data_IF_473815293309
#
_entry.id   IF_473815293309
#
_cell.length_a   1.000
_cell.length_b   1.000
_cell.length_c   1.000
_cell.angle_alpha   90.00
_cell.angle_beta   90.00
_cell.angle_gamma   90.00
#
_symmetry.space_group_name_H-M   'P 1'
#
loop_
_entity.id
_entity.type
_entity.pdbx_description
1 polymer ?
#
# COMPACT_ATOMS: atom_id res chain seq x y z
N UNK A 1 -9.92 -10.42 9.38
CA UNK A 1 -11.15 -10.52 8.55
C UNK A 1 -11.01 -11.22 7.42
N UNK A 2 -11.73 -12.43 6.80
CA UNK A 2 -11.39 -12.97 5.52
C UNK A 2 -12.65 -12.39 4.78
N UNK A 3 -11.55 -11.58 3.91
CA UNK A 3 -12.00 -11.00 2.00
C UNK A 3 -11.84 -11.77 1.31
N UNK A 4 -13.44 -12.12 0.88
CA UNK A 4 -13.83 -12.79 -0.25
C UNK A 4 -13.52 -12.39 -1.16
N UNK A 5 -13.87 -11.56 -1.74
CA UNK A 5 -13.70 -9.97 -2.56
C UNK A 5 -12.78 -10.69 -3.68
N UNK A 6 -12.05 -10.79 -4.84
CA UNK A 6 -11.05 -10.37 -5.37
C UNK A 6 -11.56 -9.60 -6.74
N UNK A 7 -10.40 -8.63 -6.95
CA UNK A 7 -10.68 -7.94 -8.77
C UNK A 7 -9.28 -8.14 -9.32
N UNK A 8 -9.65 -8.61 -10.15
CA UNK A 8 -8.18 -8.84 -11.38
C UNK A 8 -7.53 -7.20 -12.05
N UNK A 9 -6.72 -7.62 -11.50
CA UNK A 9 -5.79 -6.37 -12.60
C UNK A 9 -5.45 -6.02 -13.98
N UNK A 10 -5.73 -6.63 -14.62
CA UNK A 10 -5.16 -6.71 -16.11
C UNK A 10 -7.23 -5.61 -16.45
N UNK A 11 -8.19 -7.07 -16.21
CA UNK A 11 -9.99 -6.20 -16.63
C UNK A 11 -10.59 -5.76 -16.17
N UNK A 12 -10.10 -5.59 -14.79
CA UNK A 12 -10.91 -5.02 -14.17
C UNK A 12 -11.94 -5.45 -13.14
N UNK A 13 -12.53 -7.18 -13.28
CA UNK A 13 -13.92 -7.59 -12.68
C UNK A 13 -13.31 -8.22 -11.66
N UNK A 14 -14.35 -8.23 -10.89
CA UNK A 14 -14.70 -8.48 -9.74
C UNK A 14 -15.22 -10.18 -9.68
N UNK A 15 -14.76 -10.44 -8.59
CA UNK A 15 -14.89 -12.06 -8.70
C UNK A 15 -14.59 -13.07 -6.87
N UNK A 16 -14.92 -13.86 -6.67
CA UNK A 16 -15.27 -14.91 -5.65
C UNK A 16 -13.47 -16.12 -6.08
N UNK A 17 -13.11 -15.83 -7.29
CA UNK A 17 -12.30 -16.80 -7.30
C UNK A 17 -10.81 -16.70 -6.78
N UNK A 18 -10.54 -17.18 -5.84
CA UNK A 18 -9.08 -16.98 -5.57
C UNK A 18 -7.52 -16.92 -6.20
N UNK A 19 -7.54 -18.08 -7.49
CA UNK A 19 -6.69 -18.28 -7.76
C UNK A 19 -6.55 -17.18 -9.08
N UNK A 20 -7.07 -17.56 -10.06
CA UNK A 20 -6.97 -16.46 -11.46
C UNK A 20 -8.52 -16.01 -11.76
N UNK A 21 -8.41 -14.59 -12.75
CA UNK A 21 -9.70 -14.47 -13.39
C UNK A 21 -10.18 -15.65 -14.44
N UNK A 22 -11.72 -15.86 -14.15
CA UNK A 22 -12.67 -16.74 -15.42
C UNK A 22 -12.08 -16.11 -16.43
N UNK A 23 -11.71 -15.05 -17.00
CA UNK A 23 -11.96 -14.25 -18.38
C UNK A 23 -10.54 -14.36 -18.77
N UNK A 24 -9.57 -13.30 -17.90
CA UNK A 24 -8.37 -13.34 -18.61
C UNK A 24 -7.16 -14.02 -17.83
N UNK A 25 -7.85 -14.97 -16.86
CA UNK A 25 -6.62 -16.15 -16.65
C UNK A 25 -5.50 -15.14 -15.59
N UNK A 26 -5.35 -14.07 -15.42
CA UNK A 26 -4.55 -13.16 -14.66
C UNK A 26 -4.78 -13.62 -13.31
N UNK A 27 -3.71 -13.38 -12.31
CA UNK A 27 -3.89 -13.29 -10.46
C UNK A 27 -4.44 -12.05 -10.29
N UNK A 28 -5.40 -12.54 -9.34
CA UNK A 28 -6.35 -11.91 -8.86
C UNK A 28 -5.39 -11.68 -7.39
N UNK A 29 -6.56 -10.10 -6.68
CA UNK A 29 -5.72 -9.61 -5.86
C UNK A 29 -6.99 -9.19 -4.73
N UNK A 30 -6.80 -8.52 -3.39
CA UNK A 30 -8.06 -7.98 -2.62
C UNK A 30 -7.83 -6.68 -3.00
N UNK A 31 -9.37 -6.28 -3.30
CA UNK A 31 -9.85 -4.94 -3.56
C UNK A 31 -9.81 -3.85 -2.58
N UNK A 32 -10.18 -4.55 -1.02
CA UNK A 32 -10.56 -3.82 0.08
C UNK A 32 -9.07 -3.22 0.96
N UNK A 33 -8.82 -2.10 1.44
CA UNK A 33 -7.89 -1.51 1.64
C UNK A 33 -7.07 -1.90 2.88
N UNK A 34 -5.85 -1.70 3.25
CA UNK A 34 -5.31 -2.21 4.50
C UNK A 34 -5.87 -1.65 5.69
N UNK A 35 -6.31 -1.94 7.02
CA UNK A 35 -6.75 -1.70 7.80
C UNK A 35 -6.52 -0.08 8.15
N UNK A 36 -6.66 0.87 8.55
CA UNK A 36 -6.80 2.39 9.14
C UNK A 36 -5.88 2.40 11.00
N UNK A 37 -5.25 2.44 11.50
CA UNK A 37 -4.30 2.74 12.66
C UNK A 37 -3.62 3.85 13.19
N UNK A 38 -4.15 4.94 13.87
CA UNK A 38 -3.62 5.99 14.39
C UNK A 38 -2.78 6.47 14.93
N UNK A 39 -2.37 4.86 15.30
CA UNK A 39 -0.60 5.30 15.87
C UNK A 39 0.08 4.01 14.57
N UNK A 40 -0.25 3.74 14.21
CA UNK A 40 0.55 2.83 12.57
C UNK A 40 2.26 2.84 12.66
N UNK A 41 2.53 2.00 13.82
CA UNK A 41 3.85 1.69 14.40
C UNK A 41 5.16 1.76 13.10
N UNK A 42 4.39 1.59 11.79
CA UNK A 42 5.32 1.33 10.73
C UNK A 42 5.04 2.71 9.41
N UNK A 43 4.65 3.48 10.20
CA UNK A 43 4.62 4.91 8.98
C UNK A 43 5.93 4.78 8.73
N UNK A 44 7.36 5.60 9.33
CA UNK A 44 8.10 5.43 8.84
C UNK A 44 9.06 4.67 7.76
N UNK A 45 8.49 3.44 8.18
CA UNK A 45 9.11 2.20 7.00
C UNK A 45 8.68 2.58 5.74
N UNK A 46 7.40 2.70 5.74
CA UNK A 46 6.03 2.67 4.67
C UNK A 46 6.77 4.09 3.89
N UNK A 47 7.30 4.93 4.89
CA UNK A 47 7.31 6.11 3.85
C UNK A 47 9.03 5.83 3.14
N UNK A 48 9.17 5.24 4.09
CA UNK A 48 10.86 5.00 3.38
C UNK A 48 11.04 4.45 2.13
N UNK A 49 9.97 3.64 2.30
CA UNK A 49 9.95 2.31 0.89
C UNK A 49 9.59 3.08 -0.38
N UNK A 50 8.36 4.11 -0.26
CA UNK A 50 8.07 4.88 -1.22
C UNK A 50 8.78 5.64 -1.52
N UNK A 51 9.76 6.74 -0.83
CA UNK A 51 10.90 7.27 -1.70
C UNK A 51 11.90 6.65 -1.65
N UNK A 52 12.34 5.38 -1.78
CA UNK A 52 13.21 4.44 -2.50
C UNK A 52 12.52 4.13 -3.58
N UNK A 53 11.10 4.05 -3.59
CA UNK A 53 10.42 2.89 -4.98
C UNK A 53 10.19 4.66 -5.86
N UNK A 54 10.64 5.63 -5.48
CA UNK A 54 10.30 7.03 -6.29
C UNK A 54 8.99 7.25 -6.26
N UNK A 55 8.00 6.86 -5.71
CA UNK A 55 6.41 6.84 -5.51
C UNK A 55 5.96 8.55 -4.69
N UNK A 56 7.21 8.60 -4.47
CA UNK A 56 7.43 9.95 -3.63
C UNK A 56 8.10 11.26 -4.19
N UNK A 57 8.00 12.02 -4.67
CA UNK A 57 8.65 13.54 -5.04
C UNK A 57 8.48 14.54 -3.43
N UNK A 58 9.41 14.95 -3.09
CA UNK A 58 9.83 15.25 -2.06
C UNK A 58 10.90 16.89 -2.53
N UNK A 59 10.60 17.78 -2.26
CA UNK A 59 11.25 18.68 -2.09
C UNK A 59 12.41 18.63 -1.29
N UNK A 60 13.29 19.16 -0.99
CA UNK A 60 14.16 19.40 -0.21
C UNK A 60 14.33 19.59 1.35
N UNK A 61 13.01 20.58 1.82
CA UNK A 61 12.88 21.23 3.09
C UNK A 61 11.72 20.20 3.57
N UNK A 62 10.75 19.19 2.65
CA UNK A 62 9.95 18.21 3.57
C UNK A 62 10.70 17.08 3.80
N UNK A 63 12.15 16.82 3.30
CA UNK A 63 12.59 15.82 4.12
C UNK A 63 13.42 16.02 5.13
N UNK A 64 13.59 17.02 5.54
CA UNK A 64 14.56 17.71 6.63
C UNK A 64 13.64 17.39 7.91
N UNK A 65 12.37 18.09 7.94
CA UNK A 65 11.49 18.46 8.86
C UNK A 65 11.43 16.72 9.19
N UNK A 66 10.80 15.91 8.21
CA UNK A 66 10.56 14.08 8.53
C UNK A 66 11.63 14.08 9.44
N UNK A 67 12.89 13.86 9.26
CA UNK A 67 13.98 14.00 9.78
C UNK A 67 14.31 13.87 11.24
N UNK A 68 13.68 15.14 11.33
CA UNK A 68 14.13 15.85 12.97
C UNK A 68 12.87 15.29 14.25
N UNK A 69 11.40 15.16 13.31
CA UNK A 69 10.37 14.59 13.68
C UNK A 69 10.40 12.91 14.26
N UNK A 70 11.13 12.27 13.93
CA UNK A 70 11.49 11.21 13.76
C UNK A 70 12.42 10.53 15.38
N UNK A 71 13.61 11.83 15.03
CA UNK A 71 14.71 11.97 16.25
C UNK A 71 13.96 12.02 17.77
N UNK A 72 12.98 13.01 17.44
CA UNK A 72 12.16 13.17 19.16
C UNK A 72 11.35 12.07 19.41
N UNK A 73 10.99 11.30 18.90
CA UNK A 73 10.48 9.73 19.84
C UNK A 73 11.10 8.89 19.73
N UNK A 74 12.07 8.93 19.74
CA UNK A 74 13.05 7.73 20.26
C UNK A 74 13.84 7.89 21.78
#
# INVERSE_FOLDING_TARGET
>A
MRWLLRRCPRCGRYTLRKDKCPVCGETVYVPHPPRFSPEDKYVKYRYMMKKLAGLLVVDKHGDKDFKEEVKDRE
#
